data_IF_892635540199
#
_entry.id   IF_892635540199
#
_cell.length_a   1.000
_cell.length_b   1.000
_cell.length_c   1.000
_cell.angle_alpha   90.00
_cell.angle_beta   90.00
_cell.angle_gamma   90.00
#
_symmetry.space_group_name_H-M   'P 1'
#
loop_
_entity.id
_entity.type
_entity.pdbx_description
1 polymer ?
#
# COMPACT_ATOMS: atom_id res chain seq x y z
N UNK A 1 24.31 -21.56 -8.69
CA UNK A 1 23.16 -21.55 -8.97
C UNK A 1 23.41 -20.82 -10.31
N UNK A 2 22.83 -21.35 -11.72
CA UNK A 2 22.83 -21.03 -12.69
C UNK A 2 21.36 -20.63 -13.48
N UNK A 3 20.70 -19.51 -13.63
CA UNK A 3 19.72 -19.52 -14.67
C UNK A 3 19.58 -18.30 -15.81
N UNK A 4 18.68 -18.71 -16.46
CA UNK A 4 18.64 -17.83 -18.18
C UNK A 4 17.67 -16.66 -17.78
N UNK A 5 17.07 -16.92 -16.28
CA UNK A 5 16.15 -15.50 -16.44
C UNK A 5 16.01 -15.42 -14.77
N UNK A 6 15.73 -14.34 -14.24
CA UNK A 6 15.99 -13.85 -12.65
C UNK A 6 14.28 -13.08 -13.04
N UNK A 7 13.55 -13.41 -11.97
CA UNK A 7 11.66 -12.48 -11.78
C UNK A 7 12.44 -12.13 -10.25
N UNK A 8 12.56 -10.48 -10.10
CA UNK A 8 12.09 -10.33 -8.77
C UNK A 8 11.07 -10.01 -8.18
N UNK A 9 10.34 -10.55 -7.27
CA UNK A 9 9.34 -10.70 -6.72
C UNK A 9 9.50 -9.87 -4.91
N UNK A 10 11.10 -9.54 -5.01
CA UNK A 10 11.08 -9.89 -3.38
C UNK A 10 11.10 -8.14 -2.71
N UNK A 11 9.85 -7.46 -3.39
CA UNK A 11 9.11 -6.45 -2.40
C UNK A 11 9.77 -4.90 -2.44
N UNK A 12 9.58 -4.23 -2.10
CA UNK A 12 9.77 -2.83 -2.42
C UNK A 12 11.49 -2.35 -1.64
N UNK A 13 12.02 -3.21 -0.84
CA UNK A 13 13.49 -2.87 -1.10
C UNK A 13 14.44 -4.68 -1.80
N UNK A 14 13.58 -4.71 -2.96
CA UNK A 14 13.86 -5.48 -3.79
C UNK A 14 15.97 -5.52 -3.96
N UNK A 15 16.40 -6.96 -3.44
CA UNK A 15 17.70 -6.97 -3.91
C UNK A 15 17.96 -7.16 -5.31
N UNK A 16 17.31 -7.49 -5.94
CA UNK A 16 16.95 -7.77 -7.59
C UNK A 16 17.26 -6.80 -8.11
N UNK A 17 16.11 -6.11 -7.71
CA UNK A 17 16.35 -4.56 -8.70
C UNK A 17 18.19 -3.77 -8.66
N UNK A 18 18.02 -3.81 -7.03
CA UNK A 18 19.39 -2.87 -6.64
C UNK A 18 20.78 -3.55 -7.29
N UNK A 19 21.03 -5.20 -7.58
CA UNK A 19 21.62 -5.61 -8.31
C UNK A 19 21.74 -5.54 -9.80
N UNK A 20 20.46 -5.77 -10.67
CA UNK A 20 20.50 -4.90 -12.02
C UNK A 20 20.85 -3.89 -12.04
N UNK A 21 20.89 -2.85 -11.30
CA UNK A 21 21.14 -1.44 -11.06
C UNK A 21 20.00 -1.00 -12.35
N UNK A 22 18.68 -1.27 -11.61
CA UNK A 22 17.57 -0.08 -12.02
C UNK A 22 16.81 0.28 -10.78
N UNK A 23 16.78 1.57 -11.23
CA UNK A 23 16.75 3.01 -10.37
C UNK A 23 14.98 2.75 -10.08
N UNK A 24 15.13 2.86 -8.60
CA UNK A 24 13.45 3.26 -7.72
C UNK A 24 13.22 4.59 -7.58
N UNK A 25 12.22 5.63 -8.56
CA UNK A 25 12.03 7.04 -8.61
C UNK A 25 10.67 6.72 -7.96
N UNK A 26 10.46 8.54 -7.56
CA UNK A 26 9.79 8.96 -6.80
C UNK A 26 9.69 9.39 -5.04
N UNK A 27 9.19 9.27 -4.48
CA UNK A 27 8.92 9.76 -3.22
C UNK A 27 8.29 9.17 -1.94
N UNK A 28 8.49 9.67 -0.10
CA UNK A 28 7.61 8.95 0.77
C UNK A 28 6.59 10.15 1.14
N UNK A 29 5.56 9.40 1.75
CA UNK A 29 4.74 10.54 2.13
C UNK A 29 5.34 11.12 3.22
N UNK A 30 5.00 12.30 4.04
CA UNK A 30 5.39 13.12 5.01
C UNK A 30 5.24 12.20 6.53
N UNK A 31 3.87 11.63 6.30
CA UNK A 31 2.57 11.26 7.45
C UNK A 31 3.50 9.79 7.74
N UNK A 32 3.34 9.78 9.11
CA UNK A 32 3.96 8.17 9.49
C UNK A 32 1.76 8.06 9.88
N UNK A 33 2.23 6.14 9.55
CA UNK A 33 0.92 5.51 9.94
C UNK A 33 1.14 4.80 11.09
N UNK A 34 0.35 4.09 11.83
CA UNK A 34 -0.05 3.26 12.44
C UNK A 34 -0.87 1.79 11.80
N UNK A 35 -0.14 0.95 12.02
CA UNK A 35 -0.86 -0.47 11.58
C UNK A 35 -0.58 -1.34 13.12
N UNK A 36 -2.05 -2.12 13.27
CA UNK A 36 -2.65 -2.65 14.37
C UNK A 36 -3.39 -3.72 14.02
N UNK A 37 -3.11 -4.85 14.49
CA UNK A 37 -3.84 -6.14 14.51
C UNK A 37 -4.18 -6.62 15.75
N UNK A 38 -5.51 -5.79 15.93
CA UNK A 38 -6.23 -6.00 17.84
C UNK A 38 -7.31 -6.38 17.34
N UNK A 39 -8.31 -6.69 19.09
CA UNK A 39 -9.31 -6.77 19.13
C UNK A 39 -9.98 -5.40 19.42
N UNK A 40 -11.05 -5.49 18.83
CA UNK A 40 -11.88 -3.97 19.20
C UNK A 40 -13.18 -3.89 20.00
N UNK A 41 -13.25 -3.42 21.08
CA UNK A 41 -15.31 -3.27 21.32
C UNK A 41 -15.61 -1.77 20.11
N UNK A 42 -16.93 -1.89 20.01
CA UNK A 42 -17.37 -0.47 19.35
C UNK A 42 -17.10 -0.44 18.04
N UNK A 43 -16.68 -1.56 17.45
CA UNK A 43 -17.11 -1.30 16.01
C UNK A 43 -17.36 -2.85 15.50
N UNK A 44 -18.36 -2.66 14.96
CA UNK A 44 -19.45 -3.63 14.15
C UNK A 44 -18.77 -4.60 13.36
N UNK A 45 -18.94 -5.98 13.47
CA UNK A 45 -18.66 -6.81 12.49
C UNK A 45 -19.06 -6.97 11.11
N UNK A 46 -18.31 -7.52 10.18
CA UNK A 46 -18.87 -7.65 8.82
C UNK A 46 -18.27 -7.05 7.79
N UNK A 47 -18.07 -5.41 8.08
CA UNK A 47 -17.51 -4.09 7.26
C UNK A 47 -16.34 -3.71 7.65
N UNK A 48 -15.76 -3.03 6.68
CA UNK A 48 -14.75 -2.37 6.47
C UNK A 48 -15.50 -0.29 7.51
N UNK A 49 -14.95 -0.12 8.49
CA UNK A 49 -15.21 1.04 9.05
C UNK A 49 -14.15 2.22 8.69
N UNK A 50 -14.56 3.04 8.20
CA UNK A 50 -13.78 4.81 7.52
C UNK A 50 -14.23 5.85 8.56
N UNK A 51 -13.29 6.32 9.63
CA UNK A 51 -12.99 7.45 10.61
C UNK A 51 -12.73 8.50 9.92
N UNK A 52 -13.42 9.96 9.31
CA UNK A 52 -12.56 10.74 8.80
C UNK A 52 -12.65 11.78 10.03
N UNK A 53 -11.49 12.63 10.19
CA UNK A 53 -11.65 13.52 11.33
C UNK A 53 -10.88 15.03 10.15
N UNK A 54 -10.38 15.92 10.79
CA UNK A 54 -10.01 17.51 10.28
C UNK A 54 -8.40 17.21 10.26
N UNK A 55 -7.59 15.82 11.21
CA UNK A 55 -6.61 15.64 11.21
C UNK A 55 -5.74 14.22 10.45
N UNK A 56 -6.95 13.58 9.96
CA UNK A 56 -6.47 12.66 9.31
C UNK A 56 -7.73 11.62 8.99
N UNK A 57 -7.35 10.46 9.32
CA UNK A 57 -8.46 8.99 8.59
C UNK A 57 -8.05 7.90 9.61
N UNK A 58 -8.93 7.13 10.11
CA UNK A 58 -8.33 5.42 10.94
C UNK A 58 -9.40 4.95 10.30
N UNK A 59 -9.10 3.61 10.07
CA UNK A 59 -9.77 2.32 9.31
C UNK A 59 -9.73 1.71 9.89
N UNK A 60 -10.78 0.50 10.44
CA UNK A 60 -10.64 -0.73 10.71
C UNK A 60 -11.34 -1.51 9.61
N UNK A 61 -10.29 -3.00 9.29
CA UNK A 61 -10.48 -3.64 8.23
C UNK A 61 -10.88 -5.04 8.83
N UNK A 62 -11.86 -6.21 8.86
CA UNK A 62 -11.65 -7.32 9.51
C UNK A 62 -11.35 -8.34 8.33
N UNK A 63 -9.86 -8.84 9.50
CA UNK A 63 -8.87 -9.61 9.48
C UNK A 63 -9.23 -10.88 9.49
N UNK A 64 -9.88 -11.62 10.79
CA UNK A 64 -10.37 -12.87 10.95
C UNK A 64 -9.50 -13.53 11.80
N UNK A 65 -8.51 -13.98 11.86
CA UNK A 65 -7.53 -14.57 12.51
C UNK A 65 -5.95 -14.15 12.07
N UNK A 66 -5.01 -14.33 12.92
CA UNK A 66 -5.44 -13.88 14.85
C UNK A 66 -6.12 -12.89 15.09
N UNK A 67 -6.07 -11.87 14.48
CA UNK A 67 -6.87 -11.02 14.98
C UNK A 67 -8.16 -10.67 14.89
N UNK A 68 -9.28 -9.94 15.03
CA UNK A 68 -10.83 -9.68 14.34
C UNK A 68 -10.07 -8.35 13.60
N UNK A 69 -9.49 -7.20 13.72
CA UNK A 69 -9.20 -6.31 13.71
C UNK A 69 -8.25 -5.49 12.78
N UNK A 70 -7.82 -5.28 11.83
CA UNK A 70 -6.67 -4.66 11.21
C UNK A 70 -7.19 -3.02 11.39
N UNK A 71 -6.11 -2.25 12.49
CA UNK A 71 -6.57 -0.50 12.46
C UNK A 71 -5.56 -0.27 11.66
N UNK A 72 -5.66 0.47 10.66
CA UNK A 72 -5.14 1.77 9.68
C UNK A 72 -5.08 3.14 10.55
N UNK A 73 -3.82 3.31 11.34
CA UNK A 73 -4.37 5.08 11.32
C UNK A 73 -3.38 5.93 11.36
N UNK A 74 -3.34 7.55 10.31
CA UNK A 74 -2.63 8.36 10.51
C UNK A 74 -2.31 9.07 11.40
N UNK A 75 -1.11 9.75 11.66
CA UNK A 75 -0.90 10.45 13.31
C UNK A 75 -0.91 11.42 12.68
N UNK A 76 -1.36 12.26 13.96
CA UNK A 76 -1.37 14.00 13.38
C UNK A 76 -0.53 14.41 12.83
N UNK A 77 -0.60 15.60 11.75
CA UNK A 77 0.62 16.06 11.15
C UNK A 77 1.65 16.50 12.20
N UNK A 78 1.11 17.28 13.36
CA UNK A 78 1.78 17.43 14.68
C UNK A 78 2.72 16.73 15.22
N UNK A 79 2.58 14.91 15.26
CA UNK A 79 3.07 14.09 15.91
C UNK A 79 4.39 14.02 14.93
N UNK A 80 5.67 13.69 15.92
CA UNK A 80 7.30 14.15 15.39
C UNK A 80 7.78 12.54 15.74
N UNK A 81 6.84 11.38 16.39
CA UNK A 81 7.26 10.22 15.76
C UNK A 81 7.96 9.38 15.01
N UNK A 82 9.11 9.46 15.27
CA UNK A 82 9.96 8.33 14.24
C UNK A 82 9.07 6.99 13.64
N UNK A 83 8.84 6.78 12.74
CA UNK A 83 8.32 5.49 12.08
C UNK A 83 8.59 4.04 12.60
N UNK A 84 10.12 4.01 13.14
CA UNK A 84 10.87 3.04 13.65
C UNK A 84 10.71 3.12 15.32
N UNK A 85 10.14 4.06 15.06
CA UNK A 85 9.84 3.91 17.40
C UNK A 85 9.03 2.79 17.60
N UNK A 86 9.18 2.47 18.69
CA UNK A 86 8.43 1.24 19.67
C UNK A 86 6.76 1.65 19.86
N UNK A 87 6.11 0.92 19.56
CA UNK A 87 4.49 1.33 19.61
C UNK A 87 3.82 0.13 20.52
N UNK A 88 3.37 1.14 21.48
CA UNK A 88 2.42 0.56 22.62
C UNK A 88 1.42 0.67 22.45
N UNK A 89 0.08 -0.31 22.85
CA UNK A 89 -1.38 -0.17 22.92
C UNK A 89 -2.22 1.30 23.46
N UNK A 90 -1.64 2.18 24.18
CA UNK A 90 -1.91 2.99 25.05
C UNK A 90 -1.95 4.02 24.00
N UNK A 91 -1.07 4.37 22.88
CA UNK A 91 -0.52 5.58 21.66
C UNK A 91 -1.78 4.85 20.92
N UNK A 92 -1.87 3.69 20.27
CA UNK A 92 -2.92 3.04 19.64
C UNK A 92 -4.39 3.30 20.14
N UNK A 93 -4.90 3.05 21.09
CA UNK A 93 -5.56 3.64 22.12
C UNK A 93 -6.13 5.18 22.03
N UNK A 94 -5.49 5.99 21.78
CA UNK A 94 -5.24 7.15 22.29
C UNK A 94 -5.45 7.89 20.65
N UNK A 95 -4.46 7.67 19.93
CA UNK A 95 -5.45 7.67 18.11
C UNK A 95 -6.57 6.98 17.96
N UNK A 96 -7.28 6.41 18.47
CA UNK A 96 -8.35 5.65 17.98
C UNK A 96 -9.46 6.79 18.89
N UNK A 97 -9.63 7.02 19.95
CA UNK A 97 -10.14 7.86 20.75
C UNK A 97 -10.38 9.23 19.85
N UNK A 98 -9.06 9.55 19.54
CA UNK A 98 -9.25 11.04 19.01
C UNK A 98 -9.84 10.62 17.41
N UNK A 99 -10.04 9.90 16.51
CA UNK A 99 -10.87 9.47 15.40
C UNK A 99 -12.42 8.98 15.52
N UNK A 100 -12.59 8.83 17.11
CA UNK A 100 -13.41 7.35 17.04
C UNK A 100 -14.51 8.46 18.36
N UNK A 101 -13.93 9.23 18.97
CA UNK A 101 -14.96 10.01 19.83
C UNK A 101 -14.83 9.18 21.28
N UNK A 102 -14.09 7.56 21.63
CA UNK A 102 -14.03 7.13 22.40
C UNK A 102 -14.88 6.08 22.55
N UNK A 103 -16.11 5.73 20.85
CA UNK A 103 -16.70 4.70 21.26
C UNK A 103 -16.04 3.84 21.24
N UNK A 104 -14.40 3.63 20.60
CA UNK A 104 -14.20 2.42 20.69
C UNK A 104 -12.57 1.62 21.50
N UNK A 105 -13.14 0.97 22.33
CA UNK A 105 -11.82 -0.16 22.92
C UNK A 105 -11.19 -0.98 22.34
N UNK A 106 -9.40 -1.16 22.70
CA UNK A 106 -9.04 -1.67 21.82
C UNK A 106 -8.39 -2.65 22.77
N UNK A 107 -7.97 -4.10 22.34
CA UNK A 107 -7.77 -4.76 23.33
C UNK A 107 -6.60 -5.90 22.44
N UNK A 108 -6.27 -6.81 23.14
CA UNK A 108 -5.24 -7.99 22.67
C UNK A 108 -5.07 -7.79 21.77
N UNK A 109 -4.02 -6.83 21.77
CA UNK A 109 -2.88 -6.77 20.38
C UNK A 109 -1.68 -8.02 20.18
N UNK A 110 -2.26 -8.29 18.54
CA UNK A 110 -1.15 -9.34 18.40
C UNK A 110 -0.14 -8.59 17.81
N UNK A 111 -0.24 -7.68 17.00
CA UNK A 111 0.99 -7.25 16.00
C UNK A 111 1.07 -5.49 15.85
N UNK A 112 1.63 -4.70 16.27
CA UNK A 112 1.78 -3.23 15.87
C UNK A 112 2.63 -2.10 15.28
N UNK A 113 3.04 -1.79 14.18
CA UNK A 113 4.37 -0.81 13.85
C UNK A 113 3.41 0.26 13.44
N UNK A 114 4.95 1.30 13.54
CA UNK A 114 4.73 3.12 12.98
C UNK A 114 5.34 2.46 11.34
N UNK A 115 5.11 3.33 10.63
CA UNK A 115 5.46 2.63 9.15
C UNK A 115 5.59 4.51 8.47
N UNK A 116 5.88 4.61 7.12
CA UNK A 116 5.56 5.28 6.37
C UNK A 116 5.15 5.27 4.86
N UNK A 117 4.62 5.28 4.10
CA UNK A 117 4.12 5.04 2.34
C UNK A 117 4.99 5.59 2.05
N UNK A 118 5.11 4.95 0.75
CA UNK A 118 5.74 5.11 -0.20
C UNK A 118 4.76 5.29 -1.71
N UNK A 119 5.89 5.99 -2.56
CA UNK A 119 5.11 5.92 -3.81
C UNK A 119 6.21 5.96 -4.36
N UNK A 120 6.71 4.44 -5.08
CA UNK A 120 7.96 4.61 -6.05
C UNK A 120 7.48 3.67 -7.57
N UNK A 121 8.12 3.81 -8.50
CA UNK A 121 8.37 3.08 -9.23
C UNK A 121 9.80 2.32 -9.94
N UNK A 122 9.98 1.54 -10.56
CA UNK A 122 11.56 1.29 -11.23
C UNK A 122 11.45 1.96 -12.78
N UNK A 123 12.39 2.83 -12.85
CA UNK A 123 12.84 3.25 -14.31
C UNK A 123 12.77 1.99 -15.45
N UNK A 124 12.93 0.54 -15.25
CA UNK A 124 12.95 -0.38 -15.88
C UNK A 124 11.84 -1.72 -14.98
N UNK A 125 11.34 -2.30 -15.63
CA UNK A 125 10.89 -3.66 -15.16
C UNK A 125 11.92 -4.70 -15.99
N UNK A 126 12.46 -4.47 -17.16
CA UNK A 126 13.42 -5.53 -17.27
C UNK A 126 14.74 -4.66 -17.58
N UNK A 127 15.97 -5.42 -17.51
CA UNK A 127 17.10 -5.66 -17.60
C UNK A 127 17.92 -6.67 -17.94
N UNK A 128 17.73 -6.82 -19.18
CA UNK A 128 18.23 -7.96 -19.80
C UNK A 128 17.52 -9.05 -19.00
N UNK A 129 18.33 -10.27 -18.55
CA UNK A 129 17.73 -11.06 -18.29
C UNK A 129 16.55 -11.15 -16.97
N UNK A 130 16.84 -10.21 -16.53
CA UNK A 130 16.46 -9.63 -14.87
C UNK A 130 14.85 -8.71 -15.41
N UNK A 131 14.00 -9.55 -14.85
CA UNK A 131 12.55 -8.76 -14.62
C UNK A 131 11.93 -8.18 -12.81
N UNK A 132 11.66 -7.53 -13.00
CA UNK A 132 10.76 -6.86 -11.57
C UNK A 132 9.63 -7.28 -11.84
N UNK A 133 8.70 -7.11 -11.09
CA UNK A 133 7.43 -7.84 -10.55
C UNK A 133 6.84 -7.57 -9.05
N UNK A 134 5.51 -6.74 -8.99
CA UNK A 134 4.79 -6.17 -7.95
C UNK A 134 5.81 -5.25 -7.02
N UNK A 135 5.71 -5.29 -5.80
CA UNK A 135 6.28 -4.16 -5.22
C UNK A 135 7.80 -3.88 -5.54
N UNK A 136 8.48 -4.81 -5.81
CA UNK A 136 9.67 -4.96 -6.82
C UNK A 136 9.46 -4.17 -7.47
N UNK A 137 8.52 -3.68 -8.47
CA UNK A 137 8.56 -2.88 -9.65
C UNK A 137 7.77 -1.31 -9.61
N UNK A 138 6.97 -1.70 -8.43
CA UNK A 138 6.20 -0.44 -8.08
C UNK A 138 5.52 -0.28 -6.33
N UNK A 139 5.74 0.42 -5.95
CA UNK A 139 4.84 0.59 -4.61
C UNK A 139 4.50 1.88 -4.29
N UNK A 140 3.11 1.61 -4.05
CA UNK A 140 2.33 2.84 -4.15
C UNK A 140 1.03 3.05 -2.54
N UNK A 141 0.55 3.80 -2.26
CA UNK A 141 -0.30 4.31 -1.17
C UNK A 141 -1.18 3.02 -1.30
N UNK A 142 -1.74 2.65 -0.21
CA UNK A 142 -3.20 1.89 0.11
C UNK A 142 -4.51 2.42 -0.58
N UNK A 143 -4.49 3.44 -0.68
CA UNK A 143 -5.98 4.19 -1.65
C UNK A 143 -5.91 3.13 -2.28
N UNK A 144 -7.63 2.99 -2.70
CA UNK A 144 -7.79 1.99 -3.32
C UNK A 144 -7.69 0.52 -3.65
N UNK A 145 -6.90 -0.11 -2.69
CA UNK A 145 -6.53 -1.56 -2.41
C UNK A 145 -6.27 -2.30 -3.73
N UNK A 146 -5.34 -1.82 -4.64
CA UNK A 146 -4.84 -2.48 -5.57
C UNK A 146 -3.45 -2.45 -6.03
N UNK A 147 -2.72 -2.79 -5.06
CA UNK A 147 -1.29 -3.25 -4.66
C UNK A 147 -1.02 -4.50 -5.43
N UNK A 148 -1.71 -5.30 -4.04
CA UNK A 148 -1.34 -6.70 -4.69
C UNK A 148 -2.19 -7.38 -5.75
N UNK A 149 -3.47 -6.98 -6.05
CA UNK A 149 -3.87 -7.30 -7.61
C UNK A 149 -3.11 -7.05 -8.58
N UNK A 150 -2.43 -5.80 -9.06
CA UNK A 150 -1.42 -4.78 -10.00
C UNK A 150 -0.44 -6.19 -9.72
N UNK A 151 0.03 -6.58 -8.58
CA UNK A 151 1.29 -7.31 -8.61
C UNK A 151 1.03 -8.87 -8.99
N UNK A 152 -0.01 -9.51 -8.42
CA UNK A 152 -0.49 -10.62 -9.38
C UNK A 152 -1.01 -10.48 -10.76
N UNK A 153 -1.37 -9.68 -11.53
CA UNK A 153 -1.35 -9.40 -12.83
C UNK A 153 0.26 -9.18 -13.45
N UNK A 154 0.83 -8.74 -12.76
CA UNK A 154 2.37 -8.41 -13.20
C UNK A 154 3.17 -10.18 -13.87
N UNK A 155 2.82 -10.91 -12.27
CA UNK A 155 3.53 -11.97 -11.93
C UNK A 155 2.80 -12.95 -13.15
N UNK A 156 1.48 -12.88 -13.29
CA UNK A 156 0.59 -13.65 -14.44
C UNK A 156 1.10 -13.06 -15.52
N UNK A 157 1.20 -12.14 -16.14
CA UNK A 157 1.79 -11.40 -17.36
C UNK A 157 3.34 -11.86 -17.62
N UNK A 158 3.86 -11.77 -16.56
CA UNK A 158 5.31 -12.28 -17.18
C UNK A 158 5.39 -13.83 -17.06
N UNK A 159 4.68 -14.91 -15.95
CA UNK A 159 4.89 -16.30 -16.00
C UNK A 159 4.96 -16.74 -17.53
N UNK A 160 3.31 -16.75 -18.09
CA UNK A 160 3.26 -17.66 -19.41
C UNK A 160 4.28 -16.74 -20.67
N UNK A 161 4.67 -15.76 -19.96
CA UNK A 161 6.14 -15.24 -21.35
C UNK A 161 6.89 -16.01 -21.16
N UNK A 162 7.37 -15.85 -20.33
CA UNK A 162 8.58 -16.91 -19.83
C UNK A 162 8.40 -18.26 -20.02
N UNK A 163 7.57 -18.61 -20.13
CA UNK A 163 7.40 -20.11 -20.01
C UNK A 163 7.13 -20.82 -21.53
N UNK A 164 6.59 -20.18 -22.75
CA UNK A 164 6.23 -20.14 -23.96
C UNK A 164 8.08 -19.84 -23.99
N UNK A 165 9.01 -18.40 -23.79
CA UNK A 165 10.42 -18.83 -25.07
C UNK A 165 11.44 -19.67 -24.05
N UNK A 166 10.50 -20.53 -22.33
CA UNK A 166 11.96 -20.97 -22.31
C UNK A 166 11.72 -22.40 -22.97
N UNK A 167 10.00 -22.94 -23.35
CA UNK A 167 9.96 -23.91 -23.94
C UNK A 167 10.34 -23.84 -25.47
N UNK A 168 11.20 -22.77 -26.43
CA UNK A 168 11.62 -22.44 -27.70
C UNK A 168 10.17 -22.26 -27.99
N UNK A 169 8.67 -22.32 -27.58
CA UNK A 169 7.66 -21.76 -28.86
C UNK A 169 7.70 -20.18 -29.31
N UNK A 170 7.92 -19.60 -28.56
CA UNK A 170 8.37 -17.97 -29.01
C UNK A 170 9.57 -17.62 -28.66
N UNK A 171 10.19 -16.52 -29.53
CA UNK A 171 11.82 -16.27 -29.34
C UNK A 171 11.52 -14.75 -28.36
N UNK A 172 13.02 -14.47 -27.96
CA UNK A 172 12.92 -13.63 -26.35
C UNK A 172 12.33 -12.33 -26.81
N UNK A 173 11.82 -11.97 -27.60
CA UNK A 173 11.54 -10.46 -28.41
C UNK A 173 10.18 -10.27 -27.01
N UNK A 174 9.29 -11.84 -27.47
CA UNK A 174 7.97 -11.74 -26.80
C UNK A 174 7.68 -11.30 -25.45
N UNK A 175 9.46 -11.54 -24.72
CA UNK A 175 9.63 -10.92 -23.34
C UNK A 175 9.49 -8.99 -23.39
N UNK A 176 10.34 -8.78 -24.08
CA UNK A 176 10.04 -7.27 -24.16
C UNK A 176 8.98 -6.84 -24.27
N UNK A 177 7.78 -7.12 -24.26
CA UNK A 177 6.23 -6.68 -24.53
C UNK A 177 5.61 -7.08 -23.39
N UNK A 178 6.50 -7.34 -21.72
CA UNK A 178 6.32 -7.55 -20.31
C UNK A 178 6.43 -5.65 -20.07
N UNK A 179 7.36 -5.15 -20.11
CA UNK A 179 7.72 -3.89 -20.16
C UNK A 179 6.82 -3.37 -20.42
N UNK A 180 6.79 -3.21 -21.89
CA UNK A 180 5.76 -1.98 -22.53
C UNK A 180 4.49 -2.47 -21.99
N UNK A 181 3.51 -3.59 -21.43
CA UNK A 181 2.39 -3.70 -21.07
C UNK A 181 1.92 -3.25 -19.70
N UNK A 182 3.41 -3.63 -18.71
CA UNK A 182 3.01 -3.87 -17.27
C UNK A 182 3.49 -1.91 -16.68
N UNK A 183 4.34 -1.80 -17.31
CA UNK A 183 5.36 -0.01 -16.69
C UNK A 183 4.07 0.79 -17.18
N UNK A 184 3.22 0.93 -17.88
CA UNK A 184 2.26 1.56 -18.00
C UNK A 184 0.87 1.70 -16.93
N UNK A 185 0.61 0.54 -16.57
CA UNK A 185 -0.22 0.03 -15.69
C UNK A 185 0.30 0.37 -14.67
N UNK A 186 1.09 0.20 -13.92
CA UNK A 186 1.90 0.35 -12.64
C UNK A 186 1.89 2.19 -12.08
N UNK A 187 2.31 2.84 -13.12
CA UNK A 187 3.00 3.87 -13.33
C UNK A 187 0.99 4.75 -13.22
N UNK A 188 -0.05 4.29 -13.88
CA UNK A 188 -1.31 4.45 -14.06
C UNK A 188 -1.82 4.43 -12.47
N UNK A 189 -1.84 3.27 -11.79
CA UNK A 189 -2.07 3.21 -10.73
C UNK A 189 -1.54 3.64 -9.37
N UNK A 190 0.00 4.00 -10.10
CA UNK A 190 0.96 5.11 -9.06
C UNK A 190 -0.37 6.60 -8.88
N UNK A 191 -0.30 6.85 -10.26
CA UNK A 191 -0.75 8.26 -10.04
C UNK A 191 -2.21 8.37 -9.46
N UNK A 192 -2.62 7.45 -9.89
CA UNK A 192 -4.51 7.10 -9.09
C UNK A 192 -4.28 7.37 -7.94
N UNK A 193 -3.80 6.59 -7.26
CA UNK A 193 -3.59 5.90 -5.88
C UNK A 193 -2.82 7.29 -4.92
N UNK A 194 -1.39 7.99 -5.65
CA UNK A 194 -1.36 9.42 -5.49
C UNK A 194 -2.68 10.46 -5.08
N UNK A 195 -2.85 10.45 -6.19
CA UNK A 195 -4.23 11.76 -6.27
C UNK A 195 -5.38 11.37 -4.96
N UNK A 196 -5.50 10.06 -5.03
CA UNK A 196 -6.73 9.73 -3.97
C UNK A 196 -6.19 10.02 -2.56
N UNK A 197 -4.97 9.64 -2.29
CA UNK A 197 -4.17 9.68 -1.28
C UNK A 197 -4.29 11.17 -0.84
N UNK A 198 -3.61 11.84 -1.68
CA UNK A 198 -3.21 13.48 -1.48
C UNK A 198 -4.44 14.08 -1.04
N UNK A 199 -5.92 13.53 -2.04
CA UNK A 199 -7.06 14.19 -1.06
C UNK A 199 -7.49 13.93 0.20
N UNK A 200 -7.04 12.27 0.32
CA UNK A 200 -7.41 11.90 1.56
C UNK A 200 -6.81 12.09 2.88
N UNK A 201 -5.46 12.57 2.55
CA UNK A 201 -4.60 13.19 3.60
C UNK A 201 -4.55 14.70 3.71
N UNK A 202 -5.16 15.74 2.74
CA UNK A 202 -5.17 16.66 2.28
C UNK A 202 -5.55 17.49 3.63
N UNK A 203 -4.64 18.76 4.28
CA UNK A 203 -4.89 19.58 5.14
C UNK A 203 -5.76 20.68 4.83
N UNK A 204 -5.24 21.24 3.66
CA UNK A 204 -6.07 22.03 2.97
C UNK A 204 -7.56 22.78 3.61
N UNK A 205 -8.18 23.47 3.89
CA UNK A 205 -9.13 23.95 4.77
C UNK A 205 -10.12 23.54 3.19
N UNK A 206 -9.98 24.00 2.25
CA UNK A 206 -11.35 23.76 1.35
C UNK A 206 -11.24 21.96 1.06
N UNK A 207 -10.31 21.38 0.76
CA UNK A 207 -10.34 19.98 0.99
C UNK A 207 -10.82 19.26 2.20
N UNK A 208 -10.25 19.76 3.38
CA UNK A 208 -11.10 19.28 4.39
C UNK A 208 -12.53 19.38 4.64
N UNK A 209 -12.98 20.84 4.21
CA UNK A 209 -14.57 20.99 4.31
C UNK A 209 -15.12 19.61 3.48
N UNK A 210 -14.37 19.86 1.94
CA UNK A 210 -15.13 18.93 0.98
C UNK A 210 -15.42 17.45 1.60
N UNK A 211 -14.17 16.91 2.44
CA UNK A 211 -13.88 15.68 2.34
C UNK A 211 -14.65 15.40 3.92
N UNK A 212 -15.24 16.13 4.73
CA UNK A 212 -15.72 16.47 5.98
C UNK A 212 -17.29 16.72 5.86
N UNK A 213 -17.60 16.86 4.87
CA UNK A 213 -19.13 17.68 4.91
C UNK A 213 -19.84 16.68 3.62
N UNK A 214 -19.22 16.85 2.37
CA UNK A 214 -19.52 16.22 1.21
C UNK A 214 -19.27 14.91 1.32
N UNK A 215 -17.90 14.14 1.65
CA UNK A 215 -17.58 12.82 1.48
C UNK A 215 -18.84 11.54 2.01
N UNK A 216 -19.58 11.62 3.12
CA UNK A 216 -20.24 11.14 3.94
C UNK A 216 -21.19 10.68 2.94
N UNK A 217 -22.36 11.99 2.31
CA UNK A 217 -23.04 11.82 1.01
C UNK A 217 -22.97 11.38 -0.28
N UNK A 218 -21.33 11.32 -0.46
CA UNK A 218 -21.04 10.66 -1.71
C UNK A 218 -20.66 9.43 -2.17
N UNK A 219 -20.42 8.75 -0.75
CA UNK A 219 -20.74 7.35 -0.52
C UNK A 219 -21.33 6.67 0.27
N UNK A 220 -22.22 6.01 -0.78
CA UNK A 220 -23.03 4.91 0.05
C UNK A 220 -22.33 4.01 0.31
N UNK A 221 -21.94 4.05 1.77
CA UNK A 221 -21.45 2.32 2.41
C UNK A 221 -23.04 1.92 2.55
N UNK A 222 -22.65 0.79 2.09
CA UNK A 222 -23.66 -0.55 1.90
C UNK A 222 -22.83 -1.85 2.44
#
# INVERSE_FOLDING_TARGET
MSARYVAGCDGGHSSVRRLAGIRFEGSSYPQTFVLADTEADGVEPGAAHVFLSETGMLFFFPLGTPATWRLLAMRPPADRTPPDAPLVLDEVQALATTYTGGTVRLHDPVWMTNFRLHHRAATHYRAGPVFLAGDAAHVHSPAGAQGMNTGIQDAANLGWKLALTLRGVTDAALLDTYEAERAPIGRMVLRFTDRAFTIATSTKPVVRFARTRLGPAAIPLR
#
